data_IF_601313676696
#
_entry.id   IF_601313676696
#
_cell.length_a   1.000
_cell.length_b   1.000
_cell.length_c   1.000
_cell.angle_alpha   90.00
_cell.angle_beta   90.00
_cell.angle_gamma   90.00
#
_symmetry.space_group_name_H-M   'P 1'
#
loop_
_entity.id
_entity.type
_entity.pdbx_description
1 polymer ?
#
# COMPACT_ATOMS: atom_id res chain seq x y z
N UNK A 1 2.37 -16.69 -10.06
CA UNK A 1 1.37 -16.21 -10.35
C UNK A 1 1.66 -14.58 -10.20
N UNK A 2 1.12 -13.57 -11.35
CA UNK A 2 1.75 -12.99 -11.73
C UNK A 2 0.96 -11.42 -10.91
N UNK A 3 1.70 -10.54 -10.76
CA UNK A 3 1.16 -9.59 -10.01
C UNK A 3 -0.22 -8.66 -10.12
N UNK A 4 -0.48 -8.30 -11.44
CA UNK A 4 -1.53 -8.60 -12.37
C UNK A 4 -2.84 -9.63 -12.21
N UNK A 5 -2.07 -10.57 -12.09
CA UNK A 5 -3.25 -11.57 -11.90
C UNK A 5 -3.52 -11.52 -10.34
N UNK A 6 -3.09 -11.25 -9.43
CA UNK A 6 -3.13 -11.13 -7.91
C UNK A 6 -3.90 -9.50 -7.82
N UNK A 7 -3.88 -8.36 -8.70
CA UNK A 7 -4.66 -7.42 -7.89
C UNK A 7 -5.64 -7.48 -9.12
N UNK A 8 -6.12 -7.83 -10.08
CA UNK A 8 -7.75 -8.29 -10.44
C UNK A 8 -7.86 -9.86 -9.61
N UNK A 9 -7.62 -10.46 -9.24
CA UNK A 9 -8.05 -11.88 -7.94
C UNK A 9 -8.87 -10.74 -6.84
N UNK A 10 -7.92 -9.54 -6.29
CA UNK A 10 -8.26 -9.05 -5.17
C UNK A 10 -9.33 -7.76 -5.38
N UNK A 11 -9.40 -7.52 -6.71
CA UNK A 11 -9.86 -5.87 -7.08
C UNK A 11 -11.10 -5.92 -6.20
N UNK A 12 -12.23 -6.92 -6.21
CA UNK A 12 -13.51 -6.38 -5.26
C UNK A 12 -12.82 -6.54 -3.99
N UNK A 13 -12.21 -6.79 -3.19
CA UNK A 13 -12.30 -6.94 -2.18
C UNK A 13 -11.68 -5.05 -1.45
N UNK A 14 -10.86 -4.91 -2.46
CA UNK A 14 -9.61 -3.56 -2.52
C UNK A 14 -10.70 -2.57 -2.53
N UNK A 15 -11.90 -2.63 -2.96
CA UNK A 15 -12.90 -1.86 -3.56
C UNK A 15 -14.13 -1.37 -2.32
N UNK A 16 -14.13 -2.44 -1.80
CA UNK A 16 -14.89 -2.52 -0.53
C UNK A 16 -14.29 -1.66 0.52
N UNK A 17 -12.79 -1.92 0.96
CA UNK A 17 -12.32 -1.64 2.14
C UNK A 17 -12.30 -0.34 1.67
N UNK A 18 -11.76 0.13 0.13
CA UNK A 18 -11.59 1.75 0.08
C UNK A 18 -12.68 2.25 0.67
N UNK A 19 -14.02 1.97 0.34
CA UNK A 19 -15.61 2.83 0.45
C UNK A 19 -15.54 2.77 1.81
N UNK A 20 -15.40 1.17 2.68
CA UNK A 20 -14.93 1.40 4.44
C UNK A 20 -14.13 2.99 4.64
N UNK A 21 -12.58 2.95 4.09
CA UNK A 21 -11.91 4.38 4.29
C UNK A 21 -12.06 5.24 3.83
N UNK A 22 -13.26 5.83 2.54
CA UNK A 22 -14.12 6.81 2.15
C UNK A 22 -14.93 7.38 3.23
N UNK A 23 -16.07 5.83 3.81
CA UNK A 23 -16.66 6.74 4.72
C UNK A 23 -16.50 7.23 6.21
N UNK A 24 -15.06 6.61 6.63
CA UNK A 24 -14.49 7.31 7.79
C UNK A 24 -13.72 8.45 7.30
N UNK A 25 -13.94 8.78 6.17
CA UNK A 25 -12.84 10.40 5.84
C UNK A 25 -11.84 10.18 4.93
N UNK A 26 -11.24 9.03 4.77
CA UNK A 26 -10.42 8.96 3.80
C UNK A 26 -9.97 8.55 2.32
N UNK A 27 -10.83 9.41 1.81
CA UNK A 27 -11.33 9.97 0.56
C UNK A 27 -9.95 9.41 -0.93
N UNK A 28 -8.78 9.82 -0.25
CA UNK A 28 -7.76 9.97 -0.76
C UNK A 28 -6.73 8.77 -1.16
N UNK A 29 -7.03 7.29 -0.34
CA UNK A 29 -7.20 5.81 -0.50
C UNK A 29 -7.56 5.38 -1.51
N UNK A 30 -6.78 4.42 -2.68
CA UNK A 30 -7.26 4.15 -3.64
C UNK A 30 -7.11 2.74 -3.86
N UNK A 31 -7.64 2.09 -4.54
CA UNK A 31 -7.65 0.60 -4.72
C UNK A 31 -5.82 0.27 -5.10
N UNK A 32 -5.28 0.78 -6.02
CA UNK A 32 -3.84 0.88 -6.13
C UNK A 32 -2.74 1.01 -4.85
N UNK A 33 -3.31 2.00 -4.30
CA UNK A 33 -2.59 1.65 -2.81
C UNK A 33 -2.74 0.42 -1.96
N UNK A 34 -3.90 0.11 -1.69
CA UNK A 34 -3.98 -1.44 -0.72
C UNK A 34 -3.58 -2.26 -1.76
N UNK A 35 -3.85 -2.18 -3.01
CA UNK A 35 -2.94 -3.28 -4.17
C UNK A 35 -1.36 -3.50 -3.64
N UNK A 36 -1.09 -2.04 -3.74
CA UNK A 36 0.98 -2.10 -3.56
C UNK A 36 0.83 -2.33 -1.84
N UNK A 37 0.50 -1.81 -0.80
CA UNK A 37 0.33 -2.38 1.02
C UNK A 37 0.25 -3.82 0.54
N UNK A 38 -0.79 -4.46 0.22
CA UNK A 38 -0.93 -5.97 0.35
C UNK A 38 0.45 -6.79 -0.47
N UNK A 39 0.87 -6.20 -1.51
CA UNK A 39 1.44 -7.21 -2.64
C UNK A 39 3.03 -7.28 -2.80
N UNK A 40 3.14 -5.91 -2.46
CA UNK A 40 4.62 -5.38 -2.49
C UNK A 40 5.29 -5.29 -1.32
N UNK A 41 4.03 -4.77 0.16
CA UNK A 41 4.73 -4.81 1.83
C UNK A 41 4.41 -6.15 2.54
N UNK A 42 3.34 -6.31 2.47
CA UNK A 42 2.35 -6.94 3.52
C UNK A 42 2.83 -8.70 3.36
N UNK A 43 2.53 -9.24 1.79
CA UNK A 43 2.64 -10.30 0.96
C UNK A 43 3.85 -10.19 0.66
N UNK A 44 5.25 -9.37 0.69
CA UNK A 44 6.37 -9.15 0.07
C UNK A 44 6.83 -10.90 -0.10
N UNK A 45 7.18 -11.11 1.27
CA UNK A 45 7.82 -12.52 1.97
C UNK A 45 7.22 -13.72 1.69
N UNK A 46 5.77 -13.58 1.69
CA UNK A 46 4.74 -14.56 1.98
C UNK A 46 3.33 -14.47 1.81
N UNK A 47 2.84 -14.69 0.76
CA UNK A 47 1.51 -14.66 0.21
C UNK A 47 1.05 -15.94 0.93
N UNK A 48 -0.42 -15.82 2.00
CA UNK A 48 -1.02 -16.90 2.53
C UNK A 48 -1.91 -17.59 1.31
N UNK A 49 -1.47 -18.96 1.62
CA UNK A 49 -1.88 -19.98 0.77
C UNK A 49 -3.82 -19.49 0.34
N UNK A 50 -4.18 -19.79 1.09
CA UNK A 50 -5.77 -19.21 1.50
C UNK A 50 -6.29 -18.84 0.87
N UNK A 51 -7.43 -18.35 -0.24
CA UNK A 51 -8.44 -17.60 -0.43
C UNK A 51 -8.88 -16.68 0.70
N UNK A 52 -9.41 -17.56 1.71
CA UNK A 52 -10.21 -16.96 2.54
C UNK A 52 -9.53 -16.22 3.85
N UNK A 53 -8.21 -16.81 3.95
CA UNK A 53 -7.13 -15.90 4.90
C UNK A 53 -6.69 -14.15 4.27
N UNK A 54 -6.40 -14.60 2.78
CA UNK A 54 -6.22 -13.22 2.35
C UNK A 54 -7.02 -12.35 2.16
N UNK A 55 -8.25 -12.82 2.12
CA UNK A 55 -9.58 -11.74 2.35
C UNK A 55 -9.99 -10.95 3.60
N UNK A 56 -10.09 -11.95 4.75
CA UNK A 56 -9.76 -11.44 5.63
C UNK A 56 -8.78 -10.61 6.40
N UNK A 57 -7.30 -11.09 5.95
CA UNK A 57 -6.90 -10.12 6.65
C UNK A 57 -6.74 -8.71 5.35
N UNK A 58 -7.60 -8.47 4.16
CA UNK A 58 -8.06 -7.48 3.35
C UNK A 58 -8.64 -6.44 4.59
N UNK A 59 -9.64 -7.48 5.09
CA UNK A 59 -10.85 -6.77 5.79
C UNK A 59 -10.46 -6.45 7.35
N UNK A 60 -9.44 -7.09 7.60
CA UNK A 60 -9.06 -6.41 8.91
C UNK A 60 -7.96 -5.68 9.09
N UNK A 61 -7.96 -4.93 7.65
CA UNK A 61 -6.74 -4.00 7.50
C UNK A 61 -7.43 -2.70 7.92
N UNK A 62 -6.56 -2.01 9.31
CA UNK A 62 -6.61 -0.78 9.85
C UNK A 62 -6.28 0.33 9.33
N UNK A 63 -6.80 1.56 9.70
CA UNK A 63 -6.18 3.04 8.65
C UNK A 63 -4.77 3.28 9.28
N UNK A 64 -4.56 2.62 10.64
CA UNK A 64 -3.36 2.95 11.09
C UNK A 64 -2.49 3.08 10.89
N UNK A 65 -2.81 1.13 10.57
CA UNK A 65 -1.93 0.04 9.74
C UNK A 65 -1.03 0.66 8.71
N UNK A 66 -2.33 0.97 7.54
CA UNK A 66 -2.15 1.78 6.45
C UNK A 66 -1.20 3.05 6.49
N UNK A 67 -1.57 3.93 7.35
CA UNK A 67 -0.22 5.35 7.47
C UNK A 67 0.71 4.72 8.27
N UNK A 68 1.05 3.96 9.28
CA UNK A 68 2.11 3.01 9.53
C UNK A 68 3.30 2.74 8.26
N UNK A 69 2.63 2.23 7.24
CA UNK A 69 3.08 1.68 5.88
C UNK A 69 3.56 2.95 5.24
N UNK A 70 2.44 3.78 4.48
CA UNK A 70 3.01 5.05 4.08
C UNK A 70 4.08 5.93 4.57
N UNK A 71 4.04 5.77 5.81
CA UNK A 71 5.09 6.79 6.65
C UNK A 71 6.28 5.86 6.70
N UNK A 72 6.54 4.62 6.69
CA UNK A 72 7.84 4.08 6.49
C UNK A 72 8.33 3.82 4.72
N UNK A 73 7.23 3.94 3.91
CA UNK A 73 7.72 3.60 2.60
C UNK A 73 8.09 5.51 2.28
N UNK A 74 7.50 6.25 2.78
CA UNK A 74 8.23 7.78 2.36
C UNK A 74 9.79 7.88 2.95
N UNK A 75 10.12 7.37 3.88
CA UNK A 75 11.15 7.21 5.13
C UNK A 75 12.34 6.34 4.09
N UNK A 76 11.82 5.28 3.67
CA UNK A 76 12.56 4.68 2.64
C UNK A 76 12.78 4.76 1.41
N UNK A 77 11.63 5.42 0.54
CA UNK A 77 12.27 5.95 -0.62
C UNK A 77 12.58 7.45 -0.90
N UNK A 78 13.26 7.94 0.32
CA UNK A 78 14.05 8.94 0.02
C UNK A 78 15.53 8.77 -0.35
N UNK A 79 15.40 8.53 -1.87
CA UNK A 79 16.74 8.86 -2.41
C UNK A 79 16.83 10.12 -2.40
N UNK A 80 16.97 10.90 -1.21
CA UNK A 80 17.78 11.91 -0.93
C UNK A 80 18.84 11.43 -1.43
N UNK A 81 19.73 11.49 -2.58
CA UNK A 81 20.95 11.74 -2.82
C UNK A 81 21.51 12.86 -2.86
N UNK A 82 22.59 12.97 -2.21
CA UNK A 82 22.98 14.34 -2.14
C UNK A 82 23.48 14.87 -3.39
N UNK A 83 23.35 14.93 -4.53
CA UNK A 83 22.77 14.76 -5.62
C UNK A 83 22.09 16.10 -5.99
N UNK A 84 20.75 15.93 -5.35
CA UNK A 84 19.58 17.03 -5.15
C UNK A 84 20.20 18.30 -4.18
N UNK A 85 21.06 18.09 -3.63
CA UNK A 85 21.25 19.18 -2.99
C UNK A 85 21.98 20.19 -4.25
N UNK A 86 21.66 20.82 -4.52
CA UNK A 86 22.17 22.28 -5.37
C UNK A 86 22.69 23.60 -4.70
N UNK A 87 24.40 22.64 -3.95
CA UNK A 87 24.68 24.16 -3.07
C UNK A 87 25.61 25.22 -3.95
N UNK A 88 25.29 25.38 -5.76
CA UNK A 88 25.60 26.56 -6.20
C UNK A 88 24.86 27.59 -5.68
N UNK A 89 23.59 27.03 -5.23
CA UNK A 89 22.96 28.30 -4.44
C UNK A 89 23.98 29.37 -3.27
N UNK A 90 24.48 28.68 -2.90
CA UNK A 90 25.32 28.37 -1.32
C UNK A 90 26.52 29.05 -1.86
N UNK A 91 27.31 29.69 -2.68
CA UNK A 91 28.19 30.71 -2.78
C UNK A 91 27.37 31.53 -3.76
#
# INVERSE_FOLDING_TARGET
>A
MNKESLKDRHKTWFHYKVMEFNELGYETISKEDLSHYFLDYKWKKKIPENLFEQIFQINQLSINEYFDFESLEAQTNKEITLEDINLSELF
#
